data_IF_082539986436
#
_entry.id   IF_082539986436
#
_cell.length_a   1.000
_cell.length_b   1.000
_cell.length_c   1.000
_cell.angle_alpha   90.00
_cell.angle_beta   90.00
_cell.angle_gamma   90.00
#
_symmetry.space_group_name_H-M   'P 1'
#
loop_
_entity.id
_entity.type
_entity.pdbx_description
1 polymer ?
#
# COMPACT_ATOMS: atom_id res chain seq x y z
N UNK A 1 28.77 -4.93 -14.15
CA UNK A 1 27.50 -5.11 -13.68
C UNK A 1 26.74 -4.65 -14.66
N UNK A 2 25.93 -5.17 -15.39
CA UNK A 2 24.31 -4.50 -16.09
C UNK A 2 23.55 -4.29 -14.69
N UNK A 3 23.05 -3.14 -15.18
CA UNK A 3 21.94 -2.16 -14.12
C UNK A 3 21.00 -3.35 -13.94
N UNK A 4 20.33 -3.89 -12.94
CA UNK A 4 19.68 -4.73 -12.45
C UNK A 4 18.10 -4.22 -12.97
N UNK A 5 16.98 -4.49 -13.98
CA UNK A 5 15.85 -3.91 -14.20
C UNK A 5 15.09 -3.85 -13.15
N UNK A 6 15.01 -2.74 -12.36
CA UNK A 6 14.03 -2.58 -11.41
C UNK A 6 12.43 -3.09 -11.48
N UNK A 7 12.02 -2.86 -12.88
CA UNK A 7 10.84 -2.71 -12.83
C UNK A 7 10.07 -4.03 -13.13
N UNK A 8 11.36 -5.18 -13.31
CA UNK A 8 10.78 -6.91 -13.72
C UNK A 8 10.23 -7.40 -12.26
N UNK A 9 10.97 -7.33 -11.54
CA UNK A 9 10.67 -7.80 -10.12
C UNK A 9 9.49 -7.25 -9.33
N UNK A 10 9.46 -5.94 -9.27
CA UNK A 10 8.82 -4.96 -8.87
C UNK A 10 6.87 -5.41 -9.66
N UNK A 11 7.05 -5.43 -10.71
CA UNK A 11 5.56 -6.08 -11.73
C UNK A 11 5.62 -7.81 -10.88
N UNK A 12 6.40 -8.17 -10.99
CA UNK A 12 6.06 -9.66 -9.49
C UNK A 12 5.71 -9.30 -8.72
N UNK A 13 6.33 -8.79 -7.60
CA UNK A 13 5.33 -8.79 -6.18
C UNK A 13 4.72 -8.26 -6.29
N UNK A 14 3.82 -7.24 -7.49
CA UNK A 14 2.72 -6.82 -7.27
C UNK A 14 1.33 -7.78 -7.67
N UNK A 15 2.09 -8.67 -8.85
CA UNK A 15 1.39 -9.87 -9.37
C UNK A 15 1.15 -11.13 -7.76
N UNK A 16 1.77 -11.18 -7.25
CA UNK A 16 2.20 -12.12 -6.01
C UNK A 16 1.63 -11.43 -5.24
N UNK A 17 0.92 -10.03 -4.81
CA UNK A 17 0.53 -9.42 -3.64
C UNK A 17 -1.26 -9.74 -3.56
N UNK A 18 -0.99 -10.71 -2.40
CA UNK A 18 -2.58 -11.15 -2.06
C UNK A 18 -3.14 -9.64 -1.33
N UNK A 19 -4.06 -9.77 -2.03
CA UNK A 19 -5.01 -8.80 -1.12
C UNK A 19 -5.60 -8.64 -0.20
N UNK A 20 -5.56 -7.85 1.08
CA UNK A 20 -5.59 -8.03 2.11
C UNK A 20 -6.93 -7.97 2.60
N UNK A 21 -7.86 -8.17 1.95
CA UNK A 21 -9.35 -8.57 2.32
C UNK A 21 -9.57 -9.77 1.90
N UNK A 22 -8.42 -10.76 0.98
CA UNK A 22 -8.85 -12.35 0.80
C UNK A 22 -7.93 -13.27 1.76
N UNK A 23 -7.25 -12.57 3.09
CA UNK A 23 -6.31 -12.99 3.81
C UNK A 23 -7.07 -13.12 5.26
N UNK A 24 -7.29 -14.86 5.36
CA UNK A 24 -8.10 -15.22 7.05
C UNK A 24 -7.32 -14.46 8.15
N UNK A 25 -6.27 -13.61 7.68
CA UNK A 25 -5.21 -13.55 8.81
C UNK A 25 -5.76 -11.94 9.50
N UNK A 26 -5.96 -11.15 10.81
CA UNK A 26 -5.88 -9.94 11.13
C UNK A 26 -4.72 -9.22 10.75
N UNK A 27 -4.54 -8.02 10.19
CA UNK A 27 -3.14 -7.28 9.93
C UNK A 27 -3.47 -6.45 11.61
N UNK A 28 -2.56 -6.35 12.12
CA UNK A 28 -2.35 -4.76 13.24
C UNK A 28 -2.63 -3.18 11.89
N UNK A 29 -3.05 -2.78 12.62
CA UNK A 29 -2.80 -1.17 11.97
C UNK A 29 -1.50 -1.02 11.38
N UNK A 30 -0.71 -0.79 12.51
CA UNK A 30 0.90 -0.45 12.23
C UNK A 30 1.53 -1.16 11.43
N UNK A 31 1.32 -2.51 10.32
CA UNK A 31 1.41 -3.04 9.70
C UNK A 31 0.77 -2.63 8.22
N UNK A 32 -0.21 -2.05 8.49
CA UNK A 32 -0.68 -1.31 7.13
C UNK A 32 -0.69 -0.02 6.71
N UNK A 33 -0.22 0.84 7.60
CA UNK A 33 0.47 2.21 7.56
C UNK A 33 1.85 2.21 7.21
N UNK A 34 1.45 3.17 6.32
CA UNK A 34 3.28 3.00 5.31
C UNK A 34 2.93 1.88 4.18
N UNK A 35 2.39 1.29 4.28
CA UNK A 35 2.27 0.03 2.83
C UNK A 35 2.07 1.24 1.42
N UNK A 36 2.56 0.69 0.73
CA UNK A 36 2.48 1.41 -0.76
C UNK A 36 0.96 1.13 -1.27
N UNK A 37 0.45 1.06 -2.26
CA UNK A 37 -0.54 0.93 -2.46
C UNK A 37 -0.80 1.21 -4.32
N UNK A 38 -1.17 0.16 -4.99
CA UNK A 38 -0.93 -0.11 -6.48
C UNK A 38 -2.22 0.05 -6.76
N UNK A 39 -2.61 0.57 -8.37
CA UNK A 39 -3.80 0.39 -8.80
C UNK A 39 -3.99 -1.14 -9.40
N UNK A 40 -4.83 -1.67 -10.36
CA UNK A 40 -5.16 -2.66 -10.82
C UNK A 40 -4.31 -2.89 -12.37
N UNK A 41 -4.00 -1.36 -12.88
CA UNK A 41 -3.17 -1.14 -13.72
C UNK A 41 -1.37 -1.02 -13.80
N UNK A 42 -1.36 -1.21 -12.50
CA UNK A 42 0.26 -1.16 -11.51
C UNK A 42 0.54 0.30 -11.67
N UNK A 43 -0.17 1.12 -11.54
CA UNK A 43 0.46 2.39 -11.13
C UNK A 43 0.40 2.55 -9.62
N UNK A 44 1.45 3.29 -9.09
CA UNK A 44 2.12 3.78 -7.86
C UNK A 44 0.70 4.77 -7.61
N UNK A 45 -0.16 4.21 -6.38
CA UNK A 45 -0.73 5.69 -5.57
C UNK A 45 -0.44 6.54 -4.27
N UNK A 46 0.44 5.82 -4.08
CA UNK A 46 1.15 6.12 -2.69
C UNK A 46 1.28 5.41 -1.74
N UNK A 47 1.15 5.87 0.00
CA UNK A 47 1.11 4.93 0.88
C UNK A 47 -0.19 5.33 1.63
N UNK A 48 -0.51 4.24 1.92
CA UNK A 48 -1.39 4.52 3.23
C UNK A 48 -1.08 5.39 4.65
N UNK A 49 -1.57 6.57 4.69
CA UNK A 49 -1.43 7.47 5.98
C UNK A 49 -1.69 7.20 7.12
N UNK A 50 -3.18 7.08 7.33
CA UNK A 50 -4.14 6.21 7.92
C UNK A 50 -5.38 5.75 7.42
N UNK A 51 -5.85 5.40 8.48
CA UNK A 51 -7.13 4.17 8.67
C UNK A 51 -8.67 4.83 9.32
N UNK A 52 -9.50 5.35 8.21
CA UNK A 52 -10.35 5.84 8.89
C UNK A 52 -11.34 4.59 9.65
N UNK A 53 -12.04 5.07 10.68
CA UNK A 53 -12.91 3.94 11.09
C UNK A 53 -14.33 4.22 10.86
N UNK A 54 -15.58 3.75 10.61
CA UNK A 54 -17.09 4.28 10.76
C UNK A 54 -17.33 3.94 12.32
N UNK A 55 -17.59 5.03 13.38
CA UNK A 55 -18.11 4.77 15.05
C UNK A 55 -18.95 3.84 14.95
N UNK A 56 -19.85 3.48 14.40
CA UNK A 56 -20.97 2.86 14.63
C UNK A 56 -20.75 1.61 14.38
N UNK A 57 -20.42 0.81 13.20
CA UNK A 57 -19.90 -0.18 12.98
C UNK A 57 -18.22 -0.92 13.23
N UNK A 58 -17.94 -0.30 13.83
CA UNK A 58 -16.11 -0.45 13.88
C UNK A 58 -15.64 -0.95 12.84
N UNK A 59 -15.61 -0.64 11.73
CA UNK A 59 -15.29 -0.99 10.33
C UNK A 59 -14.33 0.30 9.80
N UNK A 60 -13.62 -0.58 9.09
CA UNK A 60 -12.67 0.37 8.23
C UNK A 60 -13.93 1.21 7.14
N UNK A 61 -13.81 2.23 7.30
CA UNK A 61 -14.53 3.02 6.24
C UNK A 61 -14.04 3.67 5.24
N UNK A 62 -12.82 4.22 5.17
CA UNK A 62 -11.36 4.40 3.96
C UNK A 62 -10.11 4.23 4.25
N UNK A 63 -9.62 4.18 3.60
CA UNK A 63 -7.90 4.49 3.62
C UNK A 63 -7.77 5.80 3.30
N UNK A 64 -6.89 6.60 4.17
CA UNK A 64 -6.35 8.06 3.45
C UNK A 64 -4.51 7.28 2.59
N UNK A 65 -4.73 8.07 1.49
CA UNK A 65 -3.55 7.56 0.54
C UNK A 65 -2.74 9.40 1.07
N UNK A 66 -1.46 9.13 0.96
CA UNK A 66 -0.69 10.13 1.22
C UNK A 66 0.38 9.76 -0.21
N UNK A 67 0.39 11.21 -1.00
CA UNK A 67 1.61 10.63 -2.16
C UNK A 67 2.62 11.67 -1.05
N UNK A 68 3.51 11.06 -0.90
CA UNK A 68 4.71 11.33 -0.49
C UNK A 68 5.50 12.07 -1.44
N UNK A 69 5.27 13.44 -1.78
CA UNK A 69 6.05 14.32 -2.65
C UNK A 69 8.01 14.07 -1.62
N UNK A 70 8.49 13.94 -2.99
CA UNK A 70 10.25 14.01 -2.27
C UNK A 70 10.20 15.56 -1.70
N UNK A 71 9.92 15.65 -0.58
CA UNK A 71 10.62 16.80 -0.41
C UNK A 71 11.89 16.42 0.76
N UNK A 72 12.87 17.20 0.38
CA UNK A 72 14.48 16.68 0.28
C UNK A 72 14.27 16.74 2.37
N UNK A 73 15.71 16.13 2.31
CA UNK A 73 16.45 15.84 3.78
C UNK A 73 16.99 17.38 2.88
N UNK A 74 16.99 18.56 4.11
CA UNK A 74 18.02 19.50 4.47
C UNK A 74 18.02 19.84 5.36
#
# INVERSE_FOLDING_TARGET
MPPVDVSVWRRQQIATAVAVTDSDFAFRSDQLVGTGVVNDGGDDLGSVDDIVMDPQSFKVAYLVIARVGIFGFG
#
